data_IF_842515081211
#
_entry.id   IF_842515081211
#
_cell.length_a   1.000
_cell.length_b   1.000
_cell.length_c   1.000
_cell.angle_alpha   90.00
_cell.angle_beta   90.00
_cell.angle_gamma   90.00
#
_symmetry.space_group_name_H-M   'P 1'
#
loop_
_entity.id
_entity.type
_entity.pdbx_description
1 polymer ?
#
# COMPACT_ATOMS: atom_id res chain seq x y z
N UNK A 1 -3.82 15.75 -8.28
CA UNK A 1 -3.69 14.74 -9.15
C UNK A 1 -4.84 13.97 -8.40
N UNK A 2 -5.43 12.86 -8.79
CA UNK A 2 -6.50 12.02 -8.23
C UNK A 2 -5.66 10.71 -8.37
N UNK A 3 -5.22 10.38 -6.64
CA UNK A 3 -4.54 9.28 -6.73
C UNK A 3 -5.54 7.63 -6.77
N UNK A 4 -6.94 7.70 -7.00
CA UNK A 4 -7.81 6.75 -7.56
C UNK A 4 -7.89 6.58 -8.71
N UNK A 5 -7.12 7.86 -9.79
CA UNK A 5 -7.13 7.25 -11.45
C UNK A 5 -6.02 6.18 -11.30
N UNK A 6 -4.70 6.37 -10.39
CA UNK A 6 -3.46 5.15 -10.89
C UNK A 6 -3.80 4.00 -10.81
N UNK A 7 -3.37 3.04 -11.86
CA UNK A 7 -3.25 1.67 -11.69
C UNK A 7 -2.09 1.18 -11.89
N UNK A 8 -1.60 0.77 -10.53
CA UNK A 8 -0.56 -0.09 -10.24
C UNK A 8 -0.27 -1.71 -10.56
N UNK A 9 -1.66 -1.94 -9.98
CA UNK A 9 -1.53 -3.32 -9.51
C UNK A 9 -2.86 -3.99 -10.19
N UNK A 10 -2.40 -5.44 -10.52
CA UNK A 10 -3.63 -6.15 -10.93
C UNK A 10 -4.25 -6.95 -9.85
N UNK A 11 -5.71 -7.38 -10.34
CA UNK A 11 -6.87 -8.06 -9.60
C UNK A 11 -6.31 -9.74 -9.55
N UNK A 12 -5.82 -10.75 -8.52
CA UNK A 12 -5.23 -11.49 -8.21
C UNK A 12 -6.13 -13.02 -9.17
N UNK A 13 -7.52 -12.19 -9.07
CA UNK A 13 -8.58 -13.48 -9.33
C UNK A 13 -9.13 -13.15 -10.98
N UNK A 14 -8.72 -11.96 -11.59
CA UNK A 14 -9.53 -11.85 -12.60
C UNK A 14 -8.00 -10.90 -13.90
N UNK A 15 -7.06 -10.07 -13.52
CA UNK A 15 -6.20 -9.55 -13.79
C UNK A 15 -6.18 -8.42 -14.33
N UNK A 16 -7.01 -8.20 -13.64
CA UNK A 16 -7.79 -6.43 -13.94
C UNK A 16 -7.39 -5.84 -13.26
N UNK A 17 -6.64 -4.36 -14.49
CA UNK A 17 -6.39 -3.30 -13.47
C UNK A 17 -6.68 -2.31 -12.74
N UNK A 18 -6.15 -2.41 -11.27
CA UNK A 18 -6.89 -2.02 -10.36
C UNK A 18 -6.47 -0.86 -9.77
N UNK A 19 -7.74 0.22 -9.84
CA UNK A 19 -7.59 1.69 -9.38
C UNK A 19 -7.09 1.55 -7.55
N UNK A 20 -6.16 2.22 -7.33
CA UNK A 20 -4.83 2.41 -6.03
C UNK A 20 -6.42 3.08 -5.08
N UNK A 21 -6.20 1.98 -3.70
CA UNK A 21 -7.42 2.87 -2.83
C UNK A 21 -8.36 1.97 -2.77
N UNK A 22 -9.09 1.42 -3.98
CA UNK A 22 -10.51 0.69 -4.16
C UNK A 22 -10.09 -0.92 -3.03
N UNK A 23 -11.27 -1.30 -2.26
CA UNK A 23 -11.12 -2.38 -1.81
C UNK A 23 -11.46 -3.08 -2.17
N UNK A 24 -12.71 -3.37 -3.36
CA UNK A 24 -13.10 -4.12 -4.07
C UNK A 24 -12.43 -3.94 -6.25
N UNK A 25 -12.33 -4.80 -6.70
CA UNK A 25 -12.36 -4.92 -8.24
C UNK A 25 -12.98 -4.75 -8.82
N UNK A 26 -13.05 -3.84 -9.60
CA UNK A 26 -13.66 -2.84 -11.07
C UNK A 26 -14.39 -3.51 -11.85
N UNK A 27 -13.91 -4.68 -11.80
CA UNK A 27 -14.57 -5.98 -12.63
C UNK A 27 -14.98 -7.35 -12.23
N UNK A 28 -14.35 -8.11 -11.50
CA UNK A 28 -15.30 -9.09 -10.65
C UNK A 28 -15.83 -9.11 -9.19
N UNK A 29 -15.63 -7.99 -8.61
CA UNK A 29 -15.98 -7.33 -7.45
C UNK A 29 -15.32 -8.12 -6.40
N UNK A 30 -14.23 -8.75 -6.56
CA UNK A 30 -13.50 -9.73 -5.47
C UNK A 30 -12.81 -8.47 -4.65
N UNK A 31 -11.92 -8.92 -3.35
CA UNK A 31 -11.60 -8.49 -3.10
C UNK A 31 -10.21 -8.15 -3.41
N UNK A 32 -9.55 -6.40 -3.26
CA UNK A 32 -7.92 -6.24 -3.47
C UNK A 32 -7.03 -6.55 -2.45
N UNK A 33 -6.40 -6.83 -2.96
CA UNK A 33 -4.84 -7.19 -2.10
C UNK A 33 -4.64 -6.01 -1.27
N UNK A 34 -3.92 -6.16 0.03
CA UNK A 34 -3.94 -4.92 1.02
C UNK A 34 -3.08 -4.08 0.64
N UNK A 35 -1.82 -4.61 -0.06
CA UNK A 35 -1.01 -3.38 -0.71
C UNK A 35 -1.71 -2.17 -1.77
N UNK A 36 -3.13 -2.52 -2.10
CA UNK A 36 -3.67 -1.40 -2.96
C UNK A 36 -3.84 -0.79 -2.04
N UNK A 37 -3.86 -0.63 -1.03
CA UNK A 37 -4.57 0.39 -0.18
C UNK A 37 -3.08 1.61 0.60
N UNK A 38 -3.51 2.73 0.38
CA UNK A 38 -2.44 3.74 1.02
C UNK A 38 -1.78 3.57 2.70
N UNK A 39 -2.90 3.23 3.31
CA UNK A 39 -2.42 2.91 5.00
C UNK A 39 -1.56 1.72 5.09
N UNK A 40 -1.68 0.65 4.09
CA UNK A 40 -0.36 -0.31 4.04
C UNK A 40 0.48 0.30 3.75
N UNK A 41 0.77 1.20 2.67
CA UNK A 41 2.43 2.25 2.10
C UNK A 41 3.03 2.74 3.87
N UNK A 42 2.20 3.60 4.32
CA UNK A 42 2.01 4.28 5.46
C UNK A 42 2.91 3.22 5.95
N UNK A 43 2.23 2.41 6.78
CA UNK A 43 2.53 1.18 7.79
C UNK A 43 3.59 0.74 7.47
N UNK A 44 4.14 0.60 6.41
CA UNK A 44 5.27 0.47 6.40
C UNK A 44 6.28 1.04 5.90
N UNK A 45 6.13 2.04 5.90
CA UNK A 45 7.45 3.22 5.53
C UNK A 45 7.59 3.66 7.32
N UNK A 46 5.83 4.01 8.30
CA UNK A 46 6.68 4.22 9.63
C UNK A 46 7.01 3.15 10.22
N UNK A 47 7.37 1.58 10.05
CA UNK A 47 8.06 0.74 10.42
C UNK A 47 9.38 0.81 10.06
N UNK A 48 9.60 1.00 8.47
CA UNK A 48 10.95 1.63 8.34
C UNK A 48 11.87 1.71 8.19
N UNK A 49 11.38 3.13 9.46
CA UNK A 49 11.93 3.74 9.33
C UNK A 49 11.90 4.53 10.86
N UNK A 50 11.32 3.70 11.65
CA UNK A 50 11.49 3.72 13.05
C UNK A 50 12.61 2.88 13.31
N UNK A 51 12.59 1.98 12.89
CA UNK A 51 14.34 1.14 13.09
C UNK A 51 15.32 1.61 13.31
N UNK A 52 15.58 2.61 12.22
CA UNK A 52 17.15 2.99 12.36
C UNK A 52 17.18 4.23 13.14
N UNK A 53 15.94 5.30 13.04
CA UNK A 53 16.14 6.06 14.27
C UNK A 53 15.69 5.71 15.55
N UNK A 54 15.76 4.07 15.96
CA UNK A 54 15.74 3.73 17.16
C UNK A 54 17.48 3.51 17.58
N UNK A 55 17.56 3.23 16.75
CA UNK A 55 19.44 2.23 16.71
C UNK A 55 20.25 4.00 16.73
N UNK A 56 20.05 4.92 15.89
CA UNK A 56 21.10 6.20 16.08
C UNK A 56 20.60 7.09 17.32
N UNK A 57 18.92 6.81 17.98
CA UNK A 57 18.33 7.68 19.38
C UNK A 57 19.78 6.85 20.49
N UNK A 58 19.64 4.89 19.95
CA UNK A 58 20.72 4.44 21.25
C UNK A 58 22.48 4.85 21.34
N UNK A 59 22.69 5.22 20.00
CA UNK A 59 23.94 4.66 19.59
C UNK A 59 24.34 6.63 19.90
N UNK A 60 23.33 7.46 20.25
CA UNK A 60 23.50 8.72 20.64
C UNK A 60 23.44 9.24 22.18
N UNK A 61 23.21 7.98 23.21
CA UNK A 61 23.42 8.30 24.29
C UNK A 61 24.24 7.16 25.15
#
# INVERSE_FOLDING_TARGET
MRLDQQRYFHCKHCSHKLRFGRRECGACYQHTPVYNRFIFWLVLVLLLTVSPLASLVVAAV
#
